data_IF_819133547053
#
_entry.id   IF_819133547053
#
_cell.length_a   1.000
_cell.length_b   1.000
_cell.length_c   1.000
_cell.angle_alpha   90.00
_cell.angle_beta   90.00
_cell.angle_gamma   90.00
#
_symmetry.space_group_name_H-M   'P 1'
#
loop_
_entity.id
_entity.type
_entity.pdbx_description
1 polymer ?
#
# COMPACT_ATOMS: atom_id res chain seq x y z
N UNK A 1 16.58 19.76 8.32
CA UNK A 1 17.06 19.79 7.13
C UNK A 1 17.90 18.28 5.90
N UNK A 2 18.40 17.75 7.36
CA UNK A 2 19.56 16.12 6.79
C UNK A 2 18.82 15.17 6.51
N UNK A 3 17.68 14.68 7.57
CA UNK A 3 16.92 13.84 7.24
C UNK A 3 15.90 14.08 5.59
N UNK A 4 15.75 15.07 5.45
CA UNK A 4 14.59 15.64 4.59
C UNK A 4 15.41 15.34 3.17
N UNK A 5 16.74 15.75 3.17
CA UNK A 5 17.87 15.29 1.87
C UNK A 5 17.41 14.21 1.82
N UNK A 6 17.83 13.08 2.94
CA UNK A 6 18.33 11.77 2.58
C UNK A 6 17.29 10.95 2.50
N UNK A 7 15.49 11.51 2.50
CA UNK A 7 14.71 10.73 1.91
C UNK A 7 14.40 11.50 0.81
N UNK A 8 14.63 12.77 0.39
CA UNK A 8 14.78 12.94 -1.14
C UNK A 8 15.67 12.52 -2.17
N UNK A 9 16.69 12.09 -1.32
CA UNK A 9 17.57 11.01 -2.56
C UNK A 9 17.54 9.80 -2.80
N UNK A 10 16.88 9.24 -1.43
CA UNK A 10 16.09 7.52 -1.98
C UNK A 10 15.00 7.65 -2.88
N UNK A 11 13.79 8.75 -2.91
CA UNK A 11 13.18 9.08 -4.06
C UNK A 11 13.80 9.10 -5.43
N UNK A 12 14.41 9.85 -5.49
CA UNK A 12 15.49 9.73 -6.92
C UNK A 12 16.26 8.63 -7.23
N UNK A 13 16.77 7.89 -6.45
CA UNK A 13 17.44 6.53 -7.09
C UNK A 13 16.84 5.21 -7.09
N UNK A 14 15.16 5.37 -7.18
CA UNK A 14 14.25 4.43 -7.26
C UNK A 14 13.66 4.62 -8.85
N UNK A 15 14.00 5.69 -8.94
CA UNK A 15 13.31 6.06 -10.35
C UNK A 15 13.85 6.61 -11.57
N UNK A 16 15.23 6.13 -11.57
CA UNK A 16 15.67 5.36 -13.05
C UNK A 16 16.35 4.04 -13.12
N UNK A 17 15.25 3.19 -13.56
CA UNK A 17 15.33 1.66 -14.59
C UNK A 17 16.00 2.23 -15.68
N UNK A 18 16.51 1.77 -16.59
CA UNK A 18 16.37 2.24 -18.01
C UNK A 18 15.95 1.01 -18.26
N UNK A 19 14.93 1.29 -19.06
CA UNK A 19 13.53 0.52 -20.06
C UNK A 19 14.78 0.02 -21.28
N UNK A 20 15.69 -1.31 -21.15
CA UNK A 20 16.52 -1.76 -22.05
C UNK A 20 15.22 -2.34 -23.20
N UNK A 21 15.41 -1.86 -24.15
CA UNK A 21 14.57 -2.46 -25.61
C UNK A 21 15.46 -3.68 -25.96
N UNK A 22 15.13 -4.30 -25.87
CA UNK A 22 16.22 -5.64 -26.90
C UNK A 22 14.94 -6.96 -27.90
N UNK A 23 14.73 -6.95 -29.05
CA UNK A 23 14.46 -7.48 -29.80
C UNK A 23 15.17 -8.48 -29.95
N UNK A 24 14.97 -9.46 -29.77
CA UNK A 24 15.26 -11.14 -30.09
C UNK A 24 14.22 -12.29 -31.32
N UNK A 25 13.67 -12.39 -31.92
CA UNK A 25 12.89 -13.49 -32.60
C UNK A 25 14.08 -14.75 -32.70
N UNK A 26 13.97 -15.78 -32.03
CA UNK A 26 14.12 -17.60 -32.40
C UNK A 26 13.05 -17.96 -31.98
N UNK A 27 12.53 -18.78 -32.91
CA UNK A 27 11.54 -20.16 -32.59
C UNK A 27 12.33 -21.33 -32.63
N UNK A 28 12.03 -22.40 -31.85
CA UNK A 28 11.22 -23.73 -31.87
C UNK A 28 11.49 -25.03 -30.46
N UNK A 29 10.12 -25.19 -30.81
CA UNK A 29 10.27 -26.53 -29.40
C UNK A 29 11.25 -27.56 -29.84
N UNK A 30 11.33 -28.53 -28.75
CA UNK A 30 10.20 -29.99 -28.78
C UNK A 30 9.71 -30.16 -27.14
N UNK A 31 8.88 -30.79 -27.04
CA UNK A 31 8.07 -31.69 -26.07
C UNK A 31 8.77 -32.18 -24.65
N UNK A 32 8.28 -32.00 -23.95
CA UNK A 32 8.14 -32.50 -22.73
C UNK A 32 6.81 -32.92 -21.72
N UNK A 33 5.73 -33.82 -22.30
CA UNK A 33 4.64 -33.85 -21.47
C UNK A 33 4.89 -34.21 -19.82
N UNK A 34 4.40 -33.25 -18.92
CA UNK A 34 3.99 -33.48 -17.98
C UNK A 34 2.92 -32.61 -17.43
N UNK A 35 1.40 -32.70 -16.67
CA UNK A 35 0.68 -31.93 -16.79
C UNK A 35 1.26 -30.73 -15.98
N UNK A 36 1.24 -29.69 -16.67
CA UNK A 36 1.76 -28.30 -15.84
C UNK A 36 0.20 -27.67 -16.74
N UNK A 37 -0.81 -27.55 -15.51
CA UNK A 37 -1.81 -26.12 -15.48
C UNK A 37 -0.47 -24.69 -16.81
N UNK A 38 -1.45 -24.39 -17.53
CA UNK A 38 -1.47 -23.32 -18.31
C UNK A 38 -0.97 -22.45 -17.30
N UNK A 39 0.24 -21.88 -17.21
CA UNK A 39 0.99 -20.61 -16.95
C UNK A 39 0.01 -19.31 -17.23
N UNK A 40 -1.11 -19.00 -16.46
CA UNK A 40 -1.74 -18.40 -15.80
C UNK A 40 -1.56 -16.65 -15.50
N UNK A 41 -0.74 -15.60 -16.61
CA UNK A 41 0.04 -14.69 -16.04
C UNK A 41 -1.11 -13.87 -15.20
N UNK A 42 -2.32 -13.77 -15.72
CA UNK A 42 -3.60 -13.01 -14.93
C UNK A 42 -3.92 -13.66 -13.62
N UNK A 43 -4.18 -14.70 -13.31
CA UNK A 43 -4.09 -15.71 -11.91
C UNK A 43 -2.86 -15.15 -11.06
N UNK A 44 -1.81 -15.37 -11.95
CA UNK A 44 -0.43 -14.87 -10.79
C UNK A 44 -0.74 -13.48 -10.04
N UNK A 45 -1.13 -12.50 -11.37
CA UNK A 45 -0.55 -11.17 -10.88
C UNK A 45 -2.00 -11.02 -9.72
N UNK A 46 -3.22 -11.59 -10.11
CA UNK A 46 -4.27 -11.56 -8.80
C UNK A 46 -3.87 -12.01 -7.86
N UNK A 47 -2.91 -12.82 -7.33
CA UNK A 47 -2.74 -13.69 -6.02
C UNK A 47 -1.59 -12.85 -5.66
N UNK A 48 -0.61 -11.96 -6.21
CA UNK A 48 -0.29 -10.91 -5.78
C UNK A 48 -0.86 -9.84 -5.22
N UNK A 49 -1.63 -9.15 -5.81
CA UNK A 49 -2.55 -8.18 -5.39
C UNK A 49 -3.47 -8.04 -4.66
N UNK A 50 -3.73 -9.52 -4.23
CA UNK A 50 -4.74 -10.00 -3.50
C UNK A 50 -4.33 -9.58 -2.16
N UNK A 51 -5.18 -9.07 -0.99
CA UNK A 51 -4.72 -8.08 0.08
C UNK A 51 -4.62 -9.80 1.14
N UNK A 52 -2.92 -9.29 2.02
CA UNK A 52 -2.24 -10.05 2.73
C UNK A 52 -2.63 -9.40 4.41
N UNK A 53 -2.56 -10.67 5.10
CA UNK A 53 -2.16 -9.99 6.89
C UNK A 53 -0.29 -9.43 6.66
N UNK A 54 0.04 -9.95 5.87
CA UNK A 54 1.74 -9.88 6.02
C UNK A 54 1.90 -9.09 4.93
N UNK A 55 2.72 -7.97 4.95
CA UNK A 55 3.68 -6.87 4.13
C UNK A 55 4.94 -7.43 3.75
N UNK A 56 5.20 -8.21 2.58
CA UNK A 56 6.16 -8.58 1.89
C UNK A 56 7.11 -7.28 1.46
N UNK A 57 8.04 -6.81 2.14
CA UNK A 57 8.93 -5.41 1.79
C UNK A 57 10.08 -5.74 0.31
N UNK A 58 10.78 -7.27 0.60
CA UNK A 58 11.86 -7.58 -0.09
C UNK A 58 12.02 -9.00 -0.18
N UNK A 59 11.82 -9.41 -1.45
CA UNK A 59 12.16 -11.13 -1.37
C UNK A 59 13.69 -10.86 -2.15
N UNK A 60 14.65 -11.11 -1.68
CA UNK A 60 15.87 -11.63 -2.16
C UNK A 60 16.37 -12.64 -2.00
N UNK A 61 16.52 -13.60 -3.26
CA UNK A 61 16.41 -15.12 -3.25
C UNK A 61 16.02 -16.00 -1.87
N UNK A 62 16.29 -16.27 -0.78
CA UNK A 62 15.51 -17.18 0.03
C UNK A 62 15.36 -15.94 0.98
N UNK A 63 15.62 -15.33 1.19
CA UNK A 63 15.19 -14.05 2.46
C UNK A 63 13.90 -12.96 1.92
N UNK A 64 12.93 -13.58 2.97
CA UNK A 64 11.72 -12.53 2.82
C UNK A 64 11.52 -11.73 3.89
N UNK A 65 11.87 -10.17 3.92
CA UNK A 65 11.41 -9.83 4.24
C UNK A 65 9.94 -9.29 4.73
N UNK A 66 9.55 -9.72 5.55
CA UNK A 66 7.56 -9.44 5.98
C UNK A 66 7.24 -8.88 6.94
N UNK A 67 6.66 -8.00 7.12
CA UNK A 67 6.21 -7.19 8.88
C UNK A 67 4.75 -8.11 8.65
N UNK A 68 4.56 -8.49 10.25
CA UNK A 68 3.57 -8.92 10.18
C UNK A 68 2.72 -7.73 10.65
N UNK A 69 1.58 -7.96 10.25
CA UNK A 69 0.43 -6.90 10.74
C UNK A 69 -0.43 -7.58 12.04
N UNK A 70 -1.26 -6.22 12.49
CA UNK A 70 -2.29 -6.51 13.28
C UNK A 70 -3.61 -7.09 13.19
N UNK A 71 -3.77 -8.26 13.75
CA UNK A 71 -4.88 -8.89 13.71
C UNK A 71 -5.88 -8.29 14.58
N UNK A 72 -6.94 -8.07 14.26
CA UNK A 72 -8.76 -7.94 14.97
C UNK A 72 -9.51 -8.15 14.79
N UNK A 73 -9.61 -9.14 15.90
CA UNK A 73 -11.04 -9.77 15.83
C UNK A 73 -12.21 -9.90 16.63
N UNK A 74 -13.51 -9.31 16.07
CA UNK A 74 -14.30 -9.40 17.14
C UNK A 74 -15.39 -10.68 17.14
N UNK A 75 -15.79 -11.10 17.98
CA UNK A 75 -16.90 -12.36 17.98
C UNK A 75 -17.81 -12.48 19.51
N UNK A 76 -18.51 -12.84 19.49
CA UNK A 76 -19.66 -12.86 20.16
C UNK A 76 -19.04 -12.85 22.05
N UNK A 77 -17.69 -13.78 21.98
CA UNK A 77 -17.51 -13.83 23.56
C UNK A 77 -16.15 -12.38 23.60
N UNK A 78 -15.76 -11.69 22.98
CA UNK A 78 -15.15 -10.49 23.11
C UNK A 78 -14.36 -10.24 21.66
N UNK A 79 -13.22 -9.43 22.07
CA UNK A 79 -12.13 -8.83 21.14
C UNK A 79 -10.77 -9.83 21.46
N UNK A 80 -9.90 -10.29 20.20
CA UNK A 80 -8.91 -11.19 20.26
C UNK A 80 -7.80 -10.21 18.86
N UNK A 81 -6.87 -9.44 19.93
CA UNK A 81 -5.59 -8.97 19.20
C UNK A 81 -4.04 -9.34 19.13
N UNK A 82 -4.00 -9.80 17.96
CA UNK A 82 -2.84 -10.41 17.76
C UNK A 82 -2.10 -10.41 16.33
N UNK A 83 -0.60 -10.34 16.11
CA UNK A 83 -0.29 -10.13 15.11
C UNK A 83 -0.10 -11.44 13.96
N UNK A 84 -0.04 -11.26 12.66
CA UNK A 84 -0.33 -12.13 11.72
C UNK A 84 0.78 -13.15 11.78
N UNK A 85 1.96 -12.95 12.42
CA UNK A 85 3.08 -14.13 12.55
C UNK A 85 2.60 -15.20 12.95
N UNK A 86 1.54 -15.34 14.02
CA UNK A 86 1.03 -16.17 14.98
C UNK A 86 0.51 -17.11 14.03
N UNK A 87 -0.03 -16.73 12.80
CA UNK A 87 -0.69 -18.31 11.65
C UNK A 87 0.69 -18.36 10.91
N UNK A 88 2.48 -18.35 11.01
CA UNK A 88 3.32 -18.17 10.27
C UNK A 88 3.02 -18.60 8.86
N UNK A 89 3.15 -17.37 8.00
CA UNK A 89 3.13 -17.04 6.95
C UNK A 89 1.63 -17.67 6.38
N UNK A 90 0.58 -17.57 7.06
CA UNK A 90 -0.67 -18.32 6.67
C UNK A 90 -0.93 -19.88 6.74
N UNK A 91 0.02 -20.43 6.92
CA UNK A 91 0.12 -21.93 6.86
C UNK A 91 -0.30 -22.42 8.49
N UNK A 92 -0.62 -22.05 9.18
CA UNK A 92 -1.27 -22.52 10.59
C UNK A 92 -2.57 -21.93 11.13
N UNK A 93 -3.23 -22.93 11.87
CA UNK A 93 -4.77 -22.06 12.88
C UNK A 93 -3.84 -21.46 13.85
N UNK A 94 -3.81 -20.42 14.59
CA UNK A 94 -4.38 -19.83 16.04
C UNK A 94 -5.18 -19.85 16.47
N UNK A 95 -5.35 -20.09 17.85
CA UNK A 95 -7.08 -19.79 18.32
C UNK A 95 -7.71 -20.34 18.09
N UNK A 96 -8.35 -21.15 17.05
CA UNK A 96 -9.29 -21.93 16.41
C UNK A 96 -9.20 -21.12 15.16
N UNK A 97 -8.34 -19.72 14.76
CA UNK A 97 -9.16 -19.24 13.27
C UNK A 97 -7.88 -19.69 12.26
N UNK A 98 -8.41 -19.73 11.05
CA UNK A 98 -7.33 -19.81 9.80
C UNK A 98 -7.49 -19.05 8.57
N UNK A 99 -6.71 -18.88 7.88
CA UNK A 99 -7.18 -17.86 6.75
C UNK A 99 -7.48 -18.92 5.46
N UNK A 100 -8.63 -18.28 4.82
CA UNK A 100 -9.37 -19.32 4.27
C UNK A 100 -8.36 -19.57 3.02
N UNK A 101 -8.08 -20.45 2.72
CA UNK A 101 -6.95 -20.64 1.29
C UNK A 101 -8.23 -20.18 -0.11
N UNK A 102 -9.54 -21.26 -0.60
CA UNK A 102 -10.51 -21.47 -0.56
C UNK A 102 -11.53 -20.78 -0.83
N UNK A 103 -12.61 -20.86 -1.44
CA UNK A 103 -14.52 -20.36 -1.64
C UNK A 103 -14.18 -18.79 -1.91
N UNK A 104 -15.51 -18.10 -1.49
CA UNK A 104 -16.04 -16.98 -1.74
C UNK A 104 -15.51 -15.68 -0.23
N UNK A 105 -14.79 -16.75 1.01
CA UNK A 105 -13.62 -16.35 1.98
C UNK A 105 -12.43 -16.28 1.42
N UNK A 106 -11.91 -17.02 0.32
CA UNK A 106 -10.39 -16.87 0.04
C UNK A 106 -9.76 -15.80 0.34
N UNK A 107 -8.71 -15.88 1.17
CA UNK A 107 -7.56 -14.36 2.02
C UNK A 107 -8.24 -14.16 3.55
N UNK A 108 -9.17 -14.46 3.68
CA UNK A 108 -10.38 -13.92 4.84
C UNK A 108 -9.95 -14.73 6.23
N UNK A 109 -9.75 -14.35 7.20
CA UNK A 109 -9.83 -15.25 8.69
C UNK A 109 -11.23 -15.48 8.65
N UNK A 110 -10.88 -16.98 9.31
CA UNK A 110 -12.62 -17.42 9.10
C UNK A 110 -12.41 -18.35 10.74
N UNK A 111 -13.21 -18.96 11.18
CA UNK A 111 -13.17 -20.42 12.16
C UNK A 111 -12.28 -21.66 11.70
N UNK A 112 -12.01 -21.85 11.87
CA UNK A 112 -10.97 -23.73 11.75
C UNK A 112 -11.90 -24.66 11.64
N UNK A 113 -13.21 -24.50 12.76
CA UNK A 113 -14.18 -25.55 12.57
C UNK A 113 -15.75 -24.67 11.58
N UNK A 114 -15.79 -25.07 10.69
CA UNK A 114 -16.68 -24.98 9.86
C UNK A 114 -17.97 -24.97 10.23
N UNK A 115 -18.43 -25.95 11.41
CA UNK A 115 -19.86 -26.15 11.96
C UNK A 115 -20.07 -25.01 13.04
N UNK A 116 -18.85 -24.43 13.64
CA UNK A 116 -18.91 -22.82 14.75
C UNK A 116 -19.76 -21.66 13.47
N UNK A 117 -21.12 -21.71 13.34
CA UNK A 117 -21.91 -20.48 13.16
C UNK A 117 -21.64 -19.45 14.06
N UNK A 118 -20.59 -18.96 14.80
CA UNK A 118 -20.42 -17.87 15.48
C UNK A 118 -19.76 -16.39 15.00
N UNK A 119 -20.89 -15.65 15.39
CA UNK A 119 -20.22 -14.14 14.32
C UNK A 119 -18.60 -13.78 14.84
N UNK A 120 -18.32 -13.79 13.21
CA UNK A 120 -16.61 -13.64 13.51
C UNK A 120 -16.39 -12.32 12.42
N UNK A 121 -16.27 -10.80 12.88
CA UNK A 121 -16.43 -9.73 12.31
C UNK A 121 -14.53 -9.47 12.10
N UNK A 122 -13.92 -9.18 11.19
CA UNK A 122 -12.51 -9.24 10.89
C UNK A 122 -11.91 -7.49 10.69
N UNK A 123 -11.43 -6.81 11.35
CA UNK A 123 -11.24 -5.73 11.43
C UNK A 123 -9.86 -5.46 11.28
N UNK A 124 -9.01 -6.54 11.00
CA UNK A 124 -7.27 -7.00 10.98
C UNK A 124 -7.09 -5.30 10.12
N UNK A 125 -5.64 -5.08 10.15
CA UNK A 125 -5.38 -4.40 9.36
C UNK A 125 -4.42 -5.32 7.90
N UNK A 126 -4.64 -5.10 6.65
CA UNK A 126 -4.20 -5.82 5.50
C UNK A 126 -3.05 -4.85 4.98
N UNK A 127 -2.10 -5.11 4.12
CA UNK A 127 -1.09 -4.63 3.43
C UNK A 127 -1.49 -3.53 2.62
N UNK A 128 -2.73 -3.48 2.03
CA UNK A 128 -3.49 -2.60 1.17
C UNK A 128 -4.12 -1.22 2.21
N UNK A 129 -5.20 -2.07 3.42
CA UNK A 129 -5.34 -0.52 4.29
C UNK A 129 -3.66 0.06 4.71
N UNK A 130 -2.83 -0.53 5.50
CA UNK A 130 -1.86 0.04 5.75
C UNK A 130 -1.20 1.07 4.37
N UNK A 131 -0.60 0.20 3.33
CA UNK A 131 -0.20 1.02 2.34
C UNK A 131 -1.41 2.49 2.38
N UNK A 132 -2.71 2.45 2.25
CA UNK A 132 -3.69 3.46 2.10
C UNK A 132 -3.10 4.48 3.43
N UNK A 133 -2.88 4.02 4.27
CA UNK A 133 -2.39 5.28 5.96
C UNK A 133 -1.04 5.23 5.59
N UNK A 134 -0.13 4.67 5.04
CA UNK A 134 1.45 5.60 5.00
C UNK A 134 1.00 6.26 3.99
N UNK A 135 0.35 6.24 2.61
CA UNK A 135 0.20 7.51 1.28
C UNK A 135 -0.30 8.58 1.96
N UNK A 136 -1.64 8.60 2.55
CA UNK A 136 -2.42 9.63 3.46
C UNK A 136 -1.00 10.28 4.60
N UNK A 137 -0.47 9.63 5.47
CA UNK A 137 0.21 10.28 6.34
C UNK A 137 1.49 10.68 5.65
N UNK A 138 2.01 10.30 4.40
CA UNK A 138 3.06 10.60 3.55
C UNK A 138 2.38 12.22 3.47
N UNK A 139 1.08 12.28 2.53
CA UNK A 139 0.71 13.25 1.67
C UNK A 139 0.63 14.34 3.26
N UNK A 140 0.11 14.15 3.73
CA UNK A 140 -0.17 14.73 5.41
C UNK A 140 0.89 15.41 5.58
N UNK A 141 2.05 14.79 5.73
CA UNK A 141 3.76 15.30 6.26
C UNK A 141 4.07 16.46 5.18
N UNK A 142 3.80 15.86 4.23
CA UNK A 142 4.19 17.32 2.96
C UNK A 142 3.21 18.22 2.97
N UNK A 143 1.83 18.02 3.05
CA UNK A 143 1.03 19.49 3.13
C UNK A 143 0.85 19.90 4.43
N UNK A 144 0.89 19.75 5.71
CA UNK A 144 1.35 20.57 6.57
C UNK A 144 2.95 20.91 6.97
N UNK A 145 3.85 20.22 6.62
CA UNK A 145 5.22 20.50 6.18
C UNK A 145 5.01 21.99 6.02
N UNK A 146 4.77 22.27 4.17
CA UNK A 146 4.70 23.17 3.48
C UNK A 146 3.64 24.26 3.97
N UNK A 147 2.78 24.34 4.83
CA UNK A 147 1.34 25.26 5.43
C UNK A 147 2.34 25.69 6.65
N UNK A 148 2.78 25.00 7.44
CA UNK A 148 3.92 25.26 8.50
C UNK A 148 4.94 26.51 8.28
N UNK A 149 5.60 25.94 6.87
CA UNK A 149 6.06 26.89 6.51
C UNK A 149 5.96 28.31 6.08
N UNK A 150 4.92 28.54 5.17
CA UNK A 150 4.03 29.27 4.54
C UNK A 150 3.94 30.17 5.85
N UNK A 151 3.20 29.70 7.21
CA UNK A 151 2.87 30.46 8.40
C UNK A 151 4.16 31.01 8.96
N UNK A 152 5.50 30.21 9.26
CA UNK A 152 6.46 31.11 9.71
C UNK A 152 7.25 32.01 9.19
N UNK A 153 7.79 32.07 7.58
CA UNK A 153 8.08 33.00 6.63
C UNK A 153 7.37 34.24 6.47
N UNK A 154 5.95 33.71 6.21
CA UNK A 154 5.11 34.49 5.72
C UNK A 154 5.35 35.28 4.15
N UNK A 155 4.84 36.26 3.76
CA UNK A 155 4.91 36.69 2.81
C UNK A 155 6.36 37.51 1.88
N UNK A 156 6.73 37.69 3.76
CA UNK A 156 8.19 38.51 3.56
C UNK A 156 9.05 38.18 2.98
N UNK A 157 9.07 36.57 2.95
CA UNK A 157 10.33 35.78 2.34
C UNK A 157 10.38 34.45 1.36
N UNK A 158 10.87 35.12 0.60
CA UNK A 158 11.10 34.18 -0.96
C UNK A 158 11.25 32.66 -0.55
N UNK A 159 10.03 31.91 -1.11
CA UNK A 159 9.89 30.65 -1.07
C UNK A 159 10.83 29.74 -1.11
N UNK A 160 11.13 28.99 -0.50
CA UNK A 160 12.64 28.47 -0.39
C UNK A 160 12.42 26.30 -0.18
N UNK A 161 13.01 25.83 -1.10
CA UNK A 161 13.22 24.38 -1.02
C UNK A 161 11.19 23.98 -1.33
N UNK A 162 11.40 22.71 -0.27
CA UNK A 162 9.91 22.13 -1.31
C UNK A 162 8.40 23.14 -1.61
N UNK A 163 8.89 24.43 -0.47
CA UNK A 163 7.87 25.14 -0.95
C UNK A 163 7.64 25.60 -2.04
N UNK A 164 9.22 26.17 -2.89
CA UNK A 164 9.01 26.89 -3.88
C UNK A 164 8.86 25.84 -5.13
N UNK A 165 8.63 24.66 -5.16
CA UNK A 165 8.34 23.79 -5.91
C UNK A 165 6.46 23.38 -5.95
N UNK A 166 6.22 23.62 -4.87
CA UNK A 166 4.77 23.29 -4.44
C UNK A 166 3.92 24.73 -4.77
N UNK A 167 4.71 25.66 -4.84
CA UNK A 167 3.67 26.85 -4.97
C UNK A 167 2.59 27.21 -6.35
N UNK A 168 4.08 26.90 -7.48
CA UNK A 168 3.30 26.57 -8.45
C UNK A 168 1.58 25.84 -8.43
N UNK A 169 1.83 24.96 -8.16
CA UNK A 169 0.89 23.76 -8.09
C UNK A 169 -0.01 24.13 -7.27
N UNK A 170 0.11 24.67 -6.18
CA UNK A 170 -1.04 25.72 -5.18
C UNK A 170 -1.50 26.54 -5.70
N UNK A 171 -0.91 27.67 -6.67
CA UNK A 171 -1.33 28.96 -7.41
C UNK A 171 -2.44 27.97 -8.58
N UNK A 172 -1.73 27.09 -9.32
CA UNK A 172 -2.46 26.46 -10.83
C UNK A 172 -3.93 25.92 -9.89
N UNK A 173 -4.09 25.29 -8.60
CA UNK A 173 -5.21 24.92 -8.14
C UNK A 173 -6.06 25.87 -7.90
N UNK A 174 -5.20 27.02 -7.30
CA UNK A 174 -6.46 28.17 -6.68
C UNK A 174 -6.64 28.78 -8.18
N UNK A 175 -6.05 29.24 -8.83
CA UNK A 175 -5.91 30.19 -9.83
C UNK A 175 -7.26 29.45 -10.94
N UNK A 176 -6.65 28.38 -11.70
CA UNK A 176 -7.41 27.26 -12.69
C UNK A 176 -8.22 26.75 -12.66
N UNK A 177 -8.54 26.39 -11.01
CA UNK A 177 -9.37 25.17 -10.76
C UNK A 177 -10.37 25.91 -9.93
N UNK A 178 -10.11 26.46 -8.35
CA UNK A 178 -10.94 26.91 -7.54
C UNK A 178 -11.51 27.80 -8.11
N UNK A 179 -10.65 29.16 -8.44
CA UNK A 179 -11.60 30.38 -9.15
C UNK A 179 -12.56 30.20 -9.92
N UNK A 180 -12.14 29.46 -11.23
CA UNK A 180 -12.93 29.11 -12.20
C UNK A 180 -14.26 28.44 -11.91
N UNK A 181 -14.00 27.12 -11.48
CA UNK A 181 -15.47 26.23 -10.57
C UNK A 181 -16.28 26.91 -9.72
N UNK A 182 -15.56 27.95 -8.63
CA UNK A 182 -16.62 28.27 -7.49
C UNK A 182 -16.24 29.66 -7.66
N UNK A 183 -15.52 30.61 -8.27
CA UNK A 183 -15.76 31.79 -8.14
C UNK A 183 -15.23 32.41 -7.30
N UNK A 184 -14.30 33.73 -7.56
CA UNK A 184 -13.47 34.79 -6.51
C UNK A 184 -14.13 35.10 -4.99
N UNK A 185 -15.55 35.07 -4.37
CA UNK A 185 -16.00 34.57 -3.61
C UNK A 185 -16.01 33.55 -2.51
N UNK A 186 -16.19 32.71 -3.18
CA UNK A 186 -16.01 31.37 -2.42
C UNK A 186 -14.84 30.48 -2.45
N UNK A 187 -13.91 30.40 -3.31
CA UNK A 187 -13.19 29.71 -3.49
C UNK A 187 -11.75 29.77 -2.62
N UNK A 188 -12.12 30.61 -1.09
CA UNK A 188 -10.83 30.12 -0.38
C UNK A 188 -11.82 28.94 0.77
N UNK A 189 -13.34 28.99 0.41
CA UNK A 189 -13.84 28.36 1.57
C UNK A 189 -13.95 26.53 1.19
N UNK A 190 -13.60 26.44 -0.51
CA UNK A 190 -13.26 24.88 -0.89
C UNK A 190 -12.13 24.80 -1.84
#
# INVERSE_FOLDING_TARGET
MKAFRILALIILLCGFSPIGLKAETEAQHPSHESGQEAFDPGRMIIEHILDSYEWHILSKGNYHLSIPLPVILIHNQGIDVFLSSRFHHGHNAYKGYVISEEGAKKGKIVWEDKEKKDFLLDLSITKNVLSVFFSCILLCLVFVSVGKNYKKNGYLKAPQGLQSYMEPLVLFVRDEIAILGVGKEQYQRF
#
